data_IF_013644944119
#
_entry.id   IF_013644944119
#
_cell.length_a   1.000
_cell.length_b   1.000
_cell.length_c   1.000
_cell.angle_alpha   90.00
_cell.angle_beta   90.00
_cell.angle_gamma   90.00
#
_symmetry.space_group_name_H-M   'P 1'
#
loop_
_entity.id
_entity.type
_entity.pdbx_description
1 polymer ?
#
# COMPACT_ATOMS: atom_id res chain seq x y z
N UNK A 1 -10.22 -30.17 20.09
CA UNK A 1 -9.47 -30.72 18.80
C UNK A 1 -9.12 -29.62 18.35
N UNK A 2 -7.38 -29.73 17.97
CA UNK A 2 -6.81 -28.64 17.64
C UNK A 2 -6.78 -28.22 16.22
N UNK A 3 -6.98 -26.65 15.92
CA UNK A 3 -7.11 -26.36 14.72
C UNK A 3 -5.59 -26.22 14.25
N UNK A 4 -5.09 -27.03 13.38
CA UNK A 4 -4.04 -26.23 12.95
C UNK A 4 -4.33 -25.13 12.08
N UNK A 5 -4.17 -23.78 12.77
CA UNK A 5 -4.48 -22.55 12.52
C UNK A 5 -3.71 -22.70 10.86
N UNK A 6 -4.11 -22.56 10.01
CA UNK A 6 -3.47 -21.90 8.67
C UNK A 6 -2.77 -20.78 8.48
N UNK A 7 -1.11 -20.23 8.19
CA UNK A 7 -1.32 -19.01 7.94
C UNK A 7 -1.89 -18.26 7.65
N UNK A 8 -2.90 -16.93 8.23
CA UNK A 8 -3.48 -16.18 7.74
C UNK A 8 -2.56 -15.36 6.18
N UNK A 9 -3.38 -15.46 4.94
CA UNK A 9 -2.92 -14.31 3.85
C UNK A 9 -3.87 -12.77 3.62
N UNK A 10 -2.87 -11.89 2.82
CA UNK A 10 -3.72 -10.94 3.08
C UNK A 10 -4.73 -10.88 1.96
N UNK A 11 -4.57 -12.12 0.83
CA UNK A 11 -5.74 -12.01 -0.18
C UNK A 11 -7.04 -12.73 0.04
N UNK A 12 -7.15 -13.33 1.33
CA UNK A 12 -8.26 -13.52 2.23
C UNK A 12 -8.75 -11.98 2.44
N UNK A 13 -8.72 -11.04 2.39
CA UNK A 13 -9.24 -9.59 2.92
C UNK A 13 -9.65 -9.52 1.32
N UNK A 14 -11.31 -9.24 1.04
CA UNK A 14 -11.88 -8.76 -0.38
C UNK A 14 -12.47 -7.76 -0.28
N UNK A 15 -13.14 -6.90 -1.51
CA UNK A 15 -13.61 -5.99 -1.14
C UNK A 15 -15.07 -6.29 -1.69
N UNK A 16 -16.50 -6.19 -0.98
CA UNK A 16 -17.54 -6.42 -1.17
C UNK A 16 -18.06 -5.30 -2.23
N UNK A 17 -18.22 -5.62 -3.66
CA UNK A 17 -18.77 -4.48 -4.92
C UNK A 17 -20.05 -4.37 -4.66
N UNK A 18 -20.83 -5.11 -3.67
CA UNK A 18 -22.44 -4.35 -3.49
C UNK A 18 -22.31 -3.70 -2.68
N UNK A 19 -21.66 -3.80 -1.47
CA UNK A 19 -21.12 -2.70 -0.42
C UNK A 19 -20.78 -1.18 -0.51
N UNK A 20 -19.77 -1.30 -1.60
CA UNK A 20 -18.98 -0.61 -2.53
C UNK A 20 -20.16 0.44 -3.18
N UNK A 21 -20.95 -0.29 -3.88
CA UNK A 21 -21.88 0.42 -4.97
C UNK A 21 -22.79 0.96 -4.33
N UNK A 22 -23.35 0.71 -2.76
CA UNK A 22 -24.41 0.73 -1.95
C UNK A 22 -23.52 2.15 -1.31
N UNK A 23 -22.82 2.27 -1.28
CA UNK A 23 -21.65 3.38 -0.46
C UNK A 23 -21.64 4.41 -1.43
N UNK A 24 -22.24 4.36 -2.74
CA UNK A 24 -21.72 5.52 -3.71
C UNK A 24 -23.26 6.23 -3.71
N UNK A 25 -22.65 7.44 -3.81
CA UNK A 25 -24.48 8.62 -3.75
C UNK A 25 -23.93 9.37 -4.87
N UNK A 26 -24.98 10.60 -4.89
CA UNK A 26 -24.80 11.61 -6.11
C UNK A 26 -23.55 12.87 -5.95
N UNK A 27 -23.14 12.63 -4.16
CA UNK A 27 -22.31 13.26 -3.82
C UNK A 27 -21.00 12.92 -3.66
N UNK A 28 -20.43 11.86 -4.37
CA UNK A 28 -19.53 10.66 -4.47
C UNK A 28 -18.78 11.27 -5.68
N UNK A 29 -17.27 11.70 -5.47
CA UNK A 29 -16.60 12.27 -6.91
C UNK A 29 -15.39 11.67 -7.08
N UNK A 30 -15.13 10.55 -5.95
CA UNK A 30 -13.54 10.11 -6.09
C UNK A 30 -13.21 8.67 -5.30
N UNK A 31 -13.11 7.66 -6.05
CA UNK A 31 -12.71 6.69 -5.22
C UNK A 31 -11.03 6.52 -5.12
N UNK A 32 -10.93 6.04 -3.82
CA UNK A 32 -9.01 5.79 -3.98
C UNK A 32 -8.70 4.24 -3.68
N UNK A 33 -8.45 4.31 -4.71
CA UNK A 33 -7.38 2.33 -4.79
C UNK A 33 -6.23 2.39 -4.46
N UNK A 34 -6.05 1.51 -3.81
CA UNK A 34 -4.44 1.32 -3.07
C UNK A 34 -4.00 0.10 -3.57
N UNK A 35 -2.94 -0.54 -4.15
CA UNK A 35 -3.05 -1.80 -4.47
C UNK A 35 -1.43 -2.04 -5.41
N UNK A 36 -0.16 -2.84 -4.56
CA UNK A 36 -0.35 -3.05 -3.56
C UNK A 36 -0.42 -2.39 -2.39
N UNK A 37 -1.37 -2.41 -1.05
CA UNK A 37 -2.07 -2.37 -0.03
C UNK A 37 -1.20 -1.90 1.08
N UNK A 38 -0.84 -0.83 1.60
CA UNK A 38 -0.57 -0.10 2.98
C UNK A 38 -1.80 0.28 4.10
N UNK A 39 -1.88 -0.81 5.07
CA UNK A 39 -1.11 -2.20 5.50
C UNK A 39 -0.72 -3.28 5.54
N UNK A 40 -1.53 -3.72 4.47
CA UNK A 40 -2.29 -4.96 4.69
C UNK A 40 -1.70 -6.10 3.51
N UNK A 41 -0.68 -5.44 2.31
CA UNK A 41 0.16 -5.69 1.43
C UNK A 41 -0.89 -7.16 0.56
N UNK A 42 -2.18 -6.49 0.71
CA UNK A 42 -3.54 -7.20 -0.06
C UNK A 42 -2.81 -6.88 -1.73
N UNK A 43 -3.33 -7.84 -2.48
CA UNK A 43 -2.84 -7.25 -3.61
C UNK A 43 -4.33 -7.34 -4.52
N UNK A 44 -5.29 -6.25 -5.43
CA UNK A 44 -6.11 -6.48 -6.25
C UNK A 44 -5.68 -8.27 -7.64
N UNK A 45 -6.52 -8.86 -7.59
CA UNK A 45 -6.57 -9.63 -8.62
C UNK A 45 -7.00 -8.96 -10.32
N UNK A 46 -6.93 -9.12 -10.97
CA UNK A 46 -7.64 -8.69 -11.90
C UNK A 46 -9.10 -9.40 -12.18
N UNK A 47 -9.34 -10.21 -11.27
CA UNK A 47 -10.31 -10.57 -11.54
C UNK A 47 -11.45 -9.80 -10.48
N UNK A 48 -11.03 -9.25 -9.46
CA UNK A 48 -11.42 -7.97 -8.35
C UNK A 48 -11.26 -6.85 -8.96
N UNK A 49 -10.25 -6.66 -9.35
CA UNK A 49 -10.20 -5.17 -10.71
C UNK A 49 -11.52 -5.07 -11.91
N UNK A 50 -11.96 -5.91 -12.22
CA UNK A 50 -12.55 -6.18 -13.26
C UNK A 50 -14.00 -6.31 -12.93
N UNK A 51 -14.64 -6.87 -11.51
CA UNK A 51 -15.72 -5.98 -11.07
C UNK A 51 -15.84 -5.24 -10.64
N UNK A 52 -14.77 -4.24 -9.56
CA UNK A 52 -14.53 -3.05 -9.53
C UNK A 52 -14.64 -1.71 -10.56
N UNK A 53 -14.05 -2.16 -11.83
CA UNK A 53 -14.33 -1.38 -13.58
C UNK A 53 -15.54 -1.65 -13.58
N UNK A 54 -16.65 -3.12 -13.15
CA UNK A 54 -17.58 -2.77 -13.53
C UNK A 54 -18.42 -2.18 -13.02
N UNK A 55 -18.47 -1.47 -11.52
CA UNK A 55 -19.32 -0.66 -10.56
C UNK A 55 -18.63 0.73 -11.16
N UNK A 56 -17.24 0.90 -11.24
CA UNK A 56 -16.91 2.65 -11.75
C UNK A 56 -18.32 2.69 -13.24
N UNK A 57 -17.76 1.91 -14.42
CA UNK A 57 -18.49 2.12 -15.57
C UNK A 57 -19.77 2.74 -14.98
N UNK A 58 -20.39 2.25 -14.19
CA UNK A 58 -22.25 2.73 -13.68
C UNK A 58 -22.08 3.86 -13.50
N UNK A 59 -20.97 4.69 -12.77
CA UNK A 59 -20.64 6.41 -12.42
C UNK A 59 -19.63 7.05 -12.95
N UNK A 60 -20.44 7.50 -14.42
CA UNK A 60 -19.67 8.08 -15.44
C UNK A 60 -18.30 9.28 -14.71
N UNK A 61 -19.23 10.20 -13.24
CA UNK A 61 -19.06 11.38 -12.79
C UNK A 61 -17.68 10.76 -11.25
N UNK A 62 -17.46 9.37 -11.32
CA UNK A 62 -16.83 9.10 -10.53
C UNK A 62 -15.24 9.01 -11.03
N UNK A 63 -14.41 9.87 -10.52
CA UNK A 63 -12.77 9.42 -10.47
C UNK A 63 -12.40 8.60 -9.71
N UNK A 64 -11.37 7.94 -10.47
CA UNK A 64 -10.72 6.79 -9.70
C UNK A 64 -9.00 6.97 -9.06
N UNK A 65 -8.79 7.09 -8.18
CA UNK A 65 -7.49 7.59 -7.83
C UNK A 65 -6.65 6.43 -7.24
N UNK A 66 -5.82 5.68 -7.99
CA UNK A 66 -4.99 4.68 -8.20
C UNK A 66 -3.26 4.59 -7.31
N UNK A 67 -3.48 4.37 -6.31
CA UNK A 67 -2.03 4.48 -5.60
C UNK A 67 -1.32 3.28 -5.81
N UNK A 68 -0.55 3.28 -6.62
CA UNK A 68 0.05 1.95 -7.33
C UNK A 68 2.33 2.35 -6.76
N UNK A 69 2.11 3.31 -5.66
CA UNK A 69 3.52 3.11 -5.48
C UNK A 69 4.31 1.82 -4.89
N UNK A 70 3.79 0.44 -4.62
CA UNK A 70 4.35 -0.19 -5.01
C UNK A 70 4.61 -1.42 -5.48
N UNK A 71 3.93 -1.04 -6.81
CA UNK A 71 3.92 -1.88 -8.21
C UNK A 71 5.36 -2.69 -8.25
N UNK A 72 5.84 -2.42 -7.76
CA UNK A 72 7.56 -3.28 -7.99
C UNK A 72 8.25 -4.17 -6.85
N UNK A 73 7.55 -4.34 -5.48
CA UNK A 73 7.50 -4.64 -4.70
C UNK A 73 6.41 -5.85 -4.51
N UNK A 74 6.63 -7.11 -5.15
CA UNK A 74 5.57 -7.80 -5.57
C UNK A 74 6.66 -9.70 -4.52
N UNK A 75 5.20 -10.34 -4.14
CA UNK A 75 6.11 -11.52 -4.31
C UNK A 75 5.24 -12.91 -4.53
N UNK A 76 5.55 -13.65 -4.55
CA UNK A 76 5.10 -15.05 -5.18
C UNK A 76 5.04 -15.47 -6.41
N UNK A 77 5.58 -14.46 -7.04
CA UNK A 77 5.37 -14.09 -8.58
C UNK A 77 4.37 -13.89 -9.30
N UNK A 78 3.55 -13.01 -7.93
CA UNK A 78 2.75 -11.65 -8.07
C UNK A 78 2.89 -11.17 -9.02
N UNK A 79 1.93 -10.64 -10.14
CA UNK A 79 1.57 -9.24 -11.46
C UNK A 79 0.80 -8.40 -10.85
N UNK A 80 1.18 -7.15 -11.42
CA UNK A 80 0.66 -6.07 -10.59
C UNK A 80 -0.35 -5.48 -11.89
N UNK A 81 -1.46 -5.33 -11.27
CA UNK A 81 -2.21 -5.24 -12.54
C UNK A 81 -2.63 -3.55 -12.37
N UNK A 82 -2.57 -2.82 -13.72
CA UNK A 82 -3.01 -1.61 -13.47
C UNK A 82 -4.16 -0.92 -13.55
N UNK A 83 -5.18 -0.56 -12.82
CA UNK A 83 -6.44 -0.11 -13.63
C UNK A 83 -6.72 0.30 -14.18
N UNK A 84 -6.43 1.44 -14.86
CA UNK A 84 -6.02 2.07 -15.79
C UNK A 84 -6.06 1.80 -16.93
N UNK A 85 -5.68 0.49 -17.16
CA UNK A 85 -5.53 -0.45 -18.10
C UNK A 85 -6.54 -1.52 -18.36
N UNK A 86 -7.65 -1.16 -18.00
CA UNK A 86 -9.29 -2.36 -17.59
C UNK A 86 -9.88 -1.24 -19.16
N UNK A 87 -10.92 -2.17 -19.83
CA UNK A 87 -11.19 -1.66 -20.71
C UNK A 87 -11.96 -0.75 -20.03
N UNK A 88 -12.16 1.04 -20.43
CA UNK A 88 -12.78 1.83 -20.26
C UNK A 88 -12.66 2.72 -18.91
N UNK A 89 -11.34 2.03 -18.07
CA UNK A 89 -10.83 2.78 -17.11
C UNK A 89 -10.17 4.09 -17.30
N UNK A 90 -9.23 4.17 -18.57
CA UNK A 90 -8.34 5.08 -18.32
C UNK A 90 -9.00 6.93 -18.52
N UNK A 91 -10.21 6.85 -18.69
CA UNK A 91 -10.65 8.55 -19.20
C UNK A 91 -11.11 8.35 -17.51
N UNK A 92 -11.30 7.54 -16.59
CA UNK A 92 -11.78 8.21 -15.35
C UNK A 92 -11.02 8.24 -13.87
N UNK A 93 -9.63 7.54 -14.30
CA UNK A 93 -8.36 7.19 -13.70
C UNK A 93 -7.37 7.94 -13.61
N UNK A 94 -7.00 8.58 -12.28
CA UNK A 94 -5.20 8.81 -12.08
C UNK A 94 -4.43 7.84 -11.39
N UNK A 95 -3.49 7.31 -12.00
CA UNK A 95 -2.51 6.33 -11.27
C UNK A 95 -1.14 7.21 -10.68
N UNK A 96 -1.26 7.01 -9.62
CA UNK A 96 -0.20 7.42 -8.82
C UNK A 96 1.07 6.69 -8.32
N UNK A 97 2.70 7.36 -8.48
CA UNK A 97 3.75 6.20 -8.07
C UNK A 97 4.38 7.32 -7.67
N UNK A 98 5.49 6.33 -6.91
CA UNK A 98 6.62 7.47 -5.79
C UNK A 98 7.72 6.87 -5.73
N UNK A 99 8.83 7.97 -6.47
CA UNK A 99 10.18 7.39 -6.83
C UNK A 99 11.03 6.91 -5.26
N UNK A 100 10.46 7.42 -4.30
CA UNK A 100 10.89 7.15 -2.99
C UNK A 100 10.63 5.42 -1.51
N UNK A 101 9.46 4.95 -2.89
CA UNK A 101 8.84 3.55 -2.90
C UNK A 101 9.72 2.68 -2.93
N UNK A 102 9.64 3.16 -4.64
CA UNK A 102 10.32 2.36 -5.94
C UNK A 102 11.90 2.02 -5.80
N UNK A 103 12.62 3.26 -5.54
CA UNK A 103 14.14 3.36 -5.34
C UNK A 103 14.71 3.34 -3.94
N UNK A 104 13.94 3.51 -2.99
CA UNK A 104 14.30 3.41 -1.53
C UNK A 104 14.87 5.02 -1.34
N UNK A 105 14.26 5.98 -1.72
CA UNK A 105 14.61 6.91 -1.91
C UNK A 105 13.61 7.92 -1.48
N UNK A 106 13.10 7.92 0.10
CA UNK A 106 11.92 8.40 0.37
C UNK A 106 12.55 9.69 0.61
N UNK A 107 13.76 10.55 0.84
CA UNK A 107 14.08 12.03 1.09
C UNK A 107 13.99 12.39 0.02
N UNK A 108 13.64 12.17 -1.13
CA UNK A 108 13.87 12.71 -2.35
C UNK A 108 12.37 13.52 -2.73
N UNK A 109 11.73 13.37 -2.07
CA UNK A 109 10.34 13.51 -2.70
C UNK A 109 9.78 13.77 -3.50
N UNK A 110 10.31 12.50 -4.70
CA UNK A 110 10.27 12.78 -6.03
C UNK A 110 8.63 11.56 -6.23
N UNK A 111 7.51 11.95 -7.15
CA UNK A 111 6.49 11.03 -7.28
C UNK A 111 6.29 11.69 -8.64
N UNK A 112 4.86 10.60 -9.15
CA UNK A 112 4.21 10.99 -10.59
C UNK A 112 2.65 10.68 -10.50
N UNK A 113 1.94 11.50 -11.40
CA UNK A 113 0.67 11.30 -11.84
C UNK A 113 0.94 10.81 -13.37
N UNK A 114 -0.25 9.51 -13.22
CA UNK A 114 -0.50 9.51 -14.93
C UNK A 114 -1.83 9.39 -14.78
N UNK A 115 -2.29 9.97 -15.95
CA UNK A 115 -3.75 9.84 -16.57
C UNK A 115 -4.32 10.60 -17.78
N UNK A 116 -5.74 10.70 -18.09
CA UNK A 116 -6.31 11.56 -18.90
C UNK A 116 -6.07 13.26 -18.95
N UNK A 117 -5.67 13.34 -19.97
CA UNK A 117 -5.20 15.24 -19.79
C UNK A 117 -6.19 15.76 -18.93
N UNK A 118 -7.10 15.96 -19.34
CA UNK A 118 -8.62 16.75 -18.71
C UNK A 118 -8.35 16.75 -16.89
N UNK A 119 -7.58 14.96 -16.40
CA UNK A 119 -7.73 15.21 -14.80
C UNK A 119 -6.30 15.13 -14.69
N UNK A 120 -5.12 15.11 -15.70
CA UNK A 120 -3.79 15.44 -15.44
C UNK A 120 -3.50 17.07 -15.08
N UNK A 121 -4.36 17.99 -16.12
CA UNK A 121 -4.08 19.30 -16.13
C UNK A 121 -5.15 20.03 -15.13
N UNK A 122 -6.05 19.37 -14.58
CA UNK A 122 -6.72 19.83 -13.00
C UNK A 122 -5.72 19.65 -11.97
N UNK A 123 -5.16 18.59 -11.93
CA UNK A 123 -3.68 18.00 -10.99
C UNK A 123 -2.55 19.40 -10.94
N UNK A 124 -2.48 19.52 -11.96
CA UNK A 124 -1.56 20.77 -12.60
C UNK A 124 -1.68 22.23 -12.29
N UNK A 125 -2.64 22.39 -12.44
CA UNK A 125 -3.53 23.87 -11.91
C UNK A 125 -3.50 23.91 -10.30
N UNK A 126 -3.56 23.20 -9.78
CA UNK A 126 -3.42 22.86 -8.37
C UNK A 126 -2.25 22.70 -8.26
N UNK A 127 -1.49 22.22 -8.11
CA UNK A 127 0.74 22.38 -8.21
C UNK A 127 0.89 23.63 -8.36
N UNK A 128 0.35 24.40 -9.39
CA UNK A 128 0.98 25.61 -9.63
C UNK A 128 0.73 26.26 -8.17
N UNK A 129 -0.29 26.17 -7.54
CA UNK A 129 -0.46 27.32 -5.97
C UNK A 129 0.09 26.58 -4.93
N UNK A 130 0.14 25.42 -4.77
CA UNK A 130 0.75 24.80 -3.68
C UNK A 130 2.10 24.48 -3.59
N UNK A 131 2.70 24.26 -4.88
CA UNK A 131 4.01 23.78 -4.38
C UNK A 131 5.17 24.61 -5.68
N UNK A 132 3.98 25.01 -6.37
CA UNK A 132 4.87 25.39 -8.33
C UNK A 132 5.58 24.31 -9.18
N UNK A 133 6.61 23.82 -8.36
CA UNK A 133 7.44 23.02 -9.18
C UNK A 133 8.28 21.85 -8.13
N UNK A 134 8.93 20.96 -8.83
CA UNK A 134 9.64 19.68 -7.83
C UNK A 134 11.10 20.29 -8.31
N UNK A 135 12.15 20.22 -7.16
CA UNK A 135 13.46 20.15 -7.44
C UNK A 135 13.76 19.74 -8.82
N UNK A 136 14.41 20.39 -9.44
CA UNK A 136 15.14 19.86 -11.12
C UNK A 136 15.77 19.13 -10.96
N UNK A 137 17.21 19.11 -10.39
CA UNK A 137 17.93 18.09 -10.04
C UNK A 137 17.81 17.03 -9.78
N UNK A 138 16.87 16.52 -8.67
CA UNK A 138 15.75 15.66 -8.79
C UNK A 138 14.99 15.11 -9.23
N UNK A 139 14.49 15.52 -10.45
CA UNK A 139 13.90 15.12 -11.40
C UNK A 139 14.60 14.54 -12.62
N UNK A 140 15.77 15.24 -12.91
CA UNK A 140 16.58 14.93 -14.23
C UNK A 140 17.18 13.49 -13.76
N UNK A 141 18.23 13.41 -12.07
CA UNK A 141 18.29 12.10 -11.76
C UNK A 141 17.17 11.31 -11.50
N UNK A 142 15.71 11.36 -11.54
CA UNK A 142 14.97 10.17 -11.54
C UNK A 142 14.36 9.71 -13.07
N UNK A 143 14.65 11.08 -14.06
CA UNK A 143 14.65 10.50 -15.30
C UNK A 143 15.41 9.20 -15.74
N UNK A 144 16.71 9.75 -15.70
CA UNK A 144 18.12 9.08 -15.51
C UNK A 144 17.89 7.45 -15.07
N UNK A 145 17.48 7.36 -13.94
CA UNK A 145 16.66 6.14 -13.19
C UNK A 145 15.99 5.09 -12.98
N UNK A 146 15.06 5.97 -14.06
CA UNK A 146 14.08 5.29 -14.65
C UNK A 146 14.68 4.18 -16.21
N UNK A 147 15.46 4.92 -16.54
CA UNK A 147 15.96 4.18 -17.79
C UNK A 147 17.20 2.91 -17.36
N UNK A 148 17.97 3.88 -16.51
CA UNK A 148 18.84 2.88 -15.73
C UNK A 148 18.54 1.46 -14.94
N UNK A 149 17.08 1.74 -14.14
CA UNK A 149 16.41 0.63 -13.60
C UNK A 149 16.18 -0.20 -14.40
N UNK A 150 15.60 -0.23 -15.91
CA UNK A 150 15.32 -1.52 -16.67
C UNK A 150 16.64 -2.74 -17.14
N UNK A 151 18.10 -1.83 -16.73
CA UNK A 151 18.79 -2.69 -16.91
C UNK A 151 19.51 -3.82 -15.86
N UNK A 152 20.23 -4.48 -16.15
CA UNK A 152 20.89 -5.67 -15.10
C UNK A 152 21.41 -5.13 -13.85
N UNK A 153 21.23 -5.68 -12.68
CA UNK A 153 21.44 -4.89 -11.55
C UNK A 153 21.74 -6.27 -10.53
N UNK A 154 22.70 -6.17 -10.18
CA UNK A 154 23.71 -6.98 -9.01
C UNK A 154 23.06 -8.45 -9.44
N UNK A 155 22.94 -8.64 -10.29
CA UNK A 155 22.93 -10.01 -10.30
C UNK A 155 21.33 -10.24 -10.97
N UNK A 156 20.51 -9.60 -11.21
CA UNK A 156 19.54 -9.80 -11.40
C UNK A 156 19.24 -8.86 -12.56
N UNK A 157 17.99 -9.24 -13.49
CA UNK A 157 17.52 -8.79 -14.64
C UNK A 157 16.89 -7.64 -15.15
N UNK A 158 16.87 -7.04 -13.86
CA UNK A 158 16.77 -5.36 -13.81
C UNK A 158 16.80 -5.11 -12.12
N UNK A 159 16.58 -3.57 -11.84
CA UNK A 159 16.58 -3.48 -10.36
C UNK A 159 15.07 -3.75 -9.79
N UNK A 160 14.26 -3.64 -10.99
CA UNK A 160 12.98 -4.49 -9.68
C UNK A 160 12.97 -5.66 -9.22
N UNK A 161 13.39 -6.43 -10.07
CA UNK A 161 13.28 -7.74 -9.43
C UNK A 161 14.62 -7.55 -8.42
N UNK A 162 15.01 -7.10 -8.30
CA UNK A 162 16.15 -7.18 -7.26
C UNK A 162 15.46 -6.64 -5.71
N UNK A 163 14.93 -5.64 -6.16
CA UNK A 163 14.06 -4.80 -5.07
C UNK A 163 13.32 -5.84 -4.12
N UNK A 164 12.33 -6.46 -5.40
CA UNK A 164 11.23 -8.08 -4.79
C UNK A 164 11.97 -8.61 -4.10
N UNK A 165 12.83 -9.56 -4.54
CA UNK A 165 13.52 -10.04 -4.05
C UNK A 165 14.58 -10.22 -2.51
N UNK A 166 15.04 -8.72 -2.38
CA UNK A 166 15.38 -7.80 -1.12
C UNK A 166 13.95 -7.72 -0.01
N UNK A 167 13.12 -7.35 -0.36
CA UNK A 167 12.32 -6.71 -0.05
C UNK A 167 11.62 -8.41 0.62
N UNK A 168 11.22 -9.56 -0.50
CA UNK A 168 10.73 -11.06 0.11
C UNK A 168 11.71 -11.53 1.10
N UNK A 169 13.21 -11.93 0.67
CA UNK A 169 13.87 -12.01 2.23
C UNK A 169 13.40 -11.54 3.50
N UNK A 170 13.60 -9.67 3.49
CA UNK A 170 13.15 -9.00 4.68
C UNK A 170 12.05 -9.59 5.08
N UNK A 171 10.81 -9.64 4.36
CA UNK A 171 9.16 -10.34 4.78
C UNK A 171 9.57 -11.39 5.50
N UNK A 172 9.89 -12.84 4.81
CA UNK A 172 10.37 -14.12 5.76
C UNK A 172 10.46 -13.80 6.97
N UNK A 173 11.96 -13.27 6.92
CA UNK A 173 12.77 -13.00 8.22
C UNK A 173 11.58 -12.57 9.03
N UNK A 174 11.17 -11.38 8.78
CA UNK A 174 10.04 -10.68 10.10
C UNK A 174 8.67 -11.37 10.32
N UNK A 175 8.23 -12.32 8.81
CA UNK A 175 7.46 -13.06 9.27
C UNK A 175 8.13 -14.45 10.55
N UNK A 176 9.38 -15.14 10.12
CA UNK A 176 9.84 -16.31 11.68
C UNK A 176 9.71 -15.39 12.49
N UNK A 177 10.21 -14.00 12.86
CA UNK A 177 10.21 -13.57 13.87
C UNK A 177 9.47 -13.28 14.70
N UNK A 178 7.91 -13.04 14.42
CA UNK A 178 6.86 -12.59 14.77
C UNK A 178 5.99 -14.15 15.27
N UNK A 179 5.99 -15.08 14.12
CA UNK A 179 5.42 -16.57 14.31
C UNK A 179 6.48 -16.60 15.92
N UNK A 180 7.42 -16.78 15.91
CA UNK A 180 8.70 -16.91 17.28
C UNK A 180 8.14 -16.06 18.53
N UNK A 181 7.43 -14.67 18.50
CA UNK A 181 7.30 -13.84 19.59
C UNK A 181 5.73 -14.64 19.60
N UNK A 182 4.92 -15.55 19.16
CA UNK A 182 3.43 -16.25 19.16
C UNK A 182 2.52 -15.09 18.62
N UNK A 183 3.36 -14.08 17.96
CA UNK A 183 2.01 -13.17 16.85
C UNK A 183 1.61 -13.85 15.59
N UNK A 184 0.39 -13.59 15.05
CA UNK A 184 -0.12 -14.37 14.15
C UNK A 184 0.20 -13.09 13.00
N UNK A 185 1.23 -13.12 11.73
CA UNK A 185 1.72 -12.38 10.58
C UNK A 185 0.48 -12.63 9.78
N UNK A 186 -0.35 -12.12 9.21
CA UNK A 186 -0.80 -12.24 8.13
C UNK A 186 0.36 -11.70 6.79
N UNK A 187 0.03 -12.66 5.72
CA UNK A 187 0.87 -12.88 4.74
C UNK A 187 0.66 -12.07 4.07
N UNK A 188 1.22 -10.73 3.80
CA UNK A 188 1.35 -9.95 2.33
C UNK A 188 1.75 -10.86 0.97
N UNK A 189 1.33 -10.31 -0.48
CA UNK A 189 1.43 -10.44 -1.41
C UNK A 189 2.20 -9.39 -1.91
N UNK A 190 1.95 -7.74 -1.28
CA UNK A 190 3.27 -7.38 -1.97
C UNK A 190 3.20 -6.04 -0.59
N UNK A 191 3.97 -4.67 -1.11
CA UNK A 191 4.62 -3.83 -0.35
C UNK A 191 5.69 -4.13 0.53
N UNK A 192 5.96 -3.47 1.24
CA UNK A 192 6.71 -3.72 2.53
C UNK A 192 6.38 -3.42 3.81
N UNK A 193 5.02 -3.94 4.39
CA UNK A 193 4.35 -3.97 5.50
C UNK A 193 3.84 -5.61 5.57
N UNK A 194 3.35 -5.70 6.93
CA UNK A 194 3.28 -7.11 7.57
C UNK A 194 2.26 -6.89 8.78
N UNK A 195 1.00 -6.89 8.60
CA UNK A 195 0.30 -6.85 9.05
C UNK A 195 0.15 -8.33 10.20
N UNK A 196 0.31 -7.83 11.25
CA UNK A 196 -0.29 -9.09 12.53
C UNK A 196 -1.09 -8.94 13.83
N UNK A 197 -1.40 -10.22 13.83
CA UNK A 197 -2.35 -10.31 15.07
C UNK A 197 -1.94 -10.83 16.22
N UNK A 198 -2.19 -9.81 17.15
CA UNK A 198 -1.95 -9.61 18.59
C UNK A 198 -2.79 -10.20 20.11
N UNK A 199 -4.01 -10.40 19.02
CA UNK A 199 -5.38 -10.74 20.24
C UNK A 199 -4.52 -11.88 21.47
N UNK A 200 -4.19 -12.64 20.64
CA UNK A 200 -3.71 -13.96 22.14
C UNK A 200 -2.55 -13.66 22.44
N UNK A 201 -1.97 -12.18 22.45
CA UNK A 201 -0.83 -11.66 23.52
C UNK A 201 -1.35 -10.49 24.71
N UNK A 202 -0.70 -11.21 25.67
CA UNK A 202 -0.93 -10.88 27.04
C UNK A 202 0.22 -9.48 26.91
N UNK A 203 -0.72 -8.72 27.50
CA UNK A 203 0.25 -7.42 28.03
C UNK A 203 -0.22 -6.50 29.12
N UNK A 204 0.37 -5.81 29.90
CA UNK A 204 0.30 -4.81 31.10
C UNK A 204 -0.91 -4.32 30.73
N UNK A 205 -2.53 -4.21 31.63
CA UNK A 205 -3.47 -3.72 31.28
C UNK A 205 -3.12 -1.97 31.74
N UNK A 206 -2.15 -1.93 32.08
CA UNK A 206 -1.94 -0.20 32.92
C UNK A 206 -1.82 0.56 31.47
N UNK A 207 -1.52 -0.27 30.45
CA UNK A 207 -1.22 0.42 29.16
C UNK A 207 -2.40 1.42 28.43
N UNK A 208 -3.55 0.52 28.73
CA UNK A 208 -4.93 0.30 28.44
C UNK A 208 -5.80 1.64 28.90
N UNK A 209 -4.83 1.71 29.85
CA UNK A 209 -5.42 3.40 30.54
C UNK A 209 -4.92 4.52 30.66
N UNK A 210 -3.63 4.24 29.66
CA UNK A 210 -2.85 5.45 29.30
C UNK A 210 -3.81 6.31 27.71
N UNK A 211 -3.35 7.97 28.01
CA UNK A 211 -3.70 8.64 27.19
C UNK A 211 -2.71 9.53 26.31
N UNK A 212 -2.61 9.84 25.01
CA UNK A 212 -1.58 10.39 24.43
C UNK A 212 -2.30 12.00 23.94
N UNK A 213 -1.26 12.59 23.04
CA UNK A 213 -2.13 13.47 22.55
C UNK A 213 -3.07 13.31 20.86
N UNK A 214 -1.74 11.92 20.43
CA UNK A 214 -2.42 11.94 18.99
C UNK A 214 -3.59 10.29 19.55
N UNK A 215 -4.09 10.02 20.77
CA UNK A 215 -5.04 8.72 21.02
C UNK A 215 -5.30 8.76 22.33
N UNK A 216 -6.99 10.02 22.51
CA UNK A 216 -7.05 9.96 23.61
C UNK A 216 -8.18 8.91 24.18
N UNK A 217 -8.12 8.08 23.68
CA UNK A 217 -8.72 6.50 24.39
C UNK A 217 -7.73 5.46 23.42
N UNK A 218 -7.22 4.49 24.07
CA UNK A 218 -6.48 3.79 23.55
C UNK A 218 -7.67 2.55 23.39
N UNK A 219 -7.26 2.16 22.17
CA UNK A 219 -7.44 1.12 21.60
C UNK A 219 -6.25 -0.04 22.08
N UNK A 220 -6.65 -1.23 22.00
CA UNK A 220 -5.49 -2.19 22.11
C UNK A 220 -4.49 -2.52 21.47
N UNK A 221 -4.39 -2.12 20.37
CA UNK A 221 -3.33 -2.16 19.46
C UNK A 221 -2.45 -1.08 19.20
N UNK A 222 -2.87 -0.27 19.96
CA UNK A 222 -2.59 1.34 20.60
C UNK A 222 -1.87 0.88 21.95
N UNK A 223 -1.97 0.72 22.76
CA UNK A 223 -1.60 0.05 23.90
C UNK A 223 -0.92 -0.91 24.06
N UNK A 224 -0.70 -1.65 22.82
CA UNK A 224 -0.16 -2.90 22.93
C UNK A 224 1.38 -2.68 22.12
N UNK A 225 1.47 -1.77 20.72
CA UNK A 225 2.53 -0.72 19.89
C UNK A 225 3.28 -0.32 20.99
N UNK A 226 2.45 0.62 22.33
CA UNK A 226 3.47 1.70 23.31
C UNK A 226 3.78 0.97 23.36
N UNK A 227 3.65 -0.57 24.38
CA UNK A 227 4.12 -1.66 25.46
C UNK A 227 5.13 -2.07 24.84
N UNK A 228 5.33 -2.89 23.23
CA UNK A 228 6.21 -2.93 22.93
C UNK A 228 7.34 -2.12 23.00
N UNK A 229 6.92 -0.70 22.13
CA UNK A 229 8.05 0.15 22.40
C UNK A 229 8.79 0.46 23.41
N UNK A 230 7.95 0.46 24.78
CA UNK A 230 8.65 0.93 25.69
C UNK A 230 9.74 0.27 26.65
N UNK A 231 8.74 -1.64 26.55
CA UNK A 231 9.08 -2.41 27.11
C UNK A 231 10.35 -3.57 26.47
N UNK A 232 10.29 -3.91 25.01
CA UNK A 232 10.35 -4.14 24.15
C UNK A 232 11.80 -3.71 23.40
N UNK A 233 11.35 -2.45 23.25
CA UNK A 233 12.31 -1.76 21.91
C UNK A 233 12.36 -1.90 20.66
N UNK A 234 10.75 -2.73 20.65
CA UNK A 234 10.59 -2.85 18.93
C UNK A 234 9.18 -1.76 18.75
N UNK A 235 9.40 -0.63 17.63
CA UNK A 235 8.41 0.36 17.30
C UNK A 235 7.21 -0.30 16.23
N UNK A 236 5.89 -0.88 16.18
CA UNK A 236 5.15 -0.66 15.46
C UNK A 236 4.03 0.30 15.24
N UNK A 237 3.36 -0.02 14.38
CA UNK A 237 2.29 0.82 13.85
C UNK A 237 0.96 0.51 14.16
N UNK A 238 0.35 1.16 15.12
CA UNK A 238 -1.41 0.59 15.06
C UNK A 238 -2.17 0.71 13.85
N UNK A 239 -2.88 -0.34 13.36
CA UNK A 239 -3.66 0.29 12.18
C UNK A 239 -4.89 0.82 12.81
N UNK A 240 -5.54 1.21 14.29
CA UNK A 240 -6.83 1.80 14.48
C UNK A 240 -6.17 3.12 14.41
#
# INVERSE_FOLDING_TARGET
>A
EGSSGGRRHASEWFLDCEELEAAITPKTRLMVLNTPHNPTGKMFTREELEELAGVVRRHPDLIVVTDEVYEHILYDGNKHERFATLPGMWDQTLTVSSAGKTFSMTGWKVGWVIGPKELVSSVMITNQWIQFSVATPLQQAMAETLEEAEKPYKGFDNYYHYISDTYRRKKDKLVEALEAANMEPILPEGGIFIMANTSKIDFPEEYLKESTPACQKMTRDWAFCRWLTKEKGVAAIPPS
#
